data_IF_656871042941
#
_entry.id   IF_656871042941
#
_cell.length_a   1.000
_cell.length_b   1.000
_cell.length_c   1.000
_cell.angle_alpha   90.00
_cell.angle_beta   90.00
_cell.angle_gamma   90.00
#
_symmetry.space_group_name_H-M   'P 1'
#
loop_
_entity.id
_entity.type
_entity.pdbx_description
1 polymer ?
#
# COMPACT_ATOMS: atom_id res chain seq x y z
N UNK A 1 29.68 -42.74 -67.51
CA UNK A 1 28.67 -43.32 -66.63
C UNK A 1 30.02 -43.62 -65.19
N UNK A 2 30.00 -42.95 -64.35
CA UNK A 2 28.87 -43.09 -63.14
C UNK A 2 29.41 -44.55 -62.62
N UNK A 3 30.63 -44.10 -61.57
CA UNK A 3 30.92 -45.24 -60.51
C UNK A 3 30.89 -43.53 -59.06
N UNK A 4 29.68 -44.41 -57.97
CA UNK A 4 30.55 -44.12 -56.36
C UNK A 4 29.45 -45.02 -55.59
N UNK A 5 30.12 -45.64 -55.11
CA UNK A 5 30.31 -46.06 -54.13
C UNK A 5 29.16 -46.07 -52.59
N UNK A 6 28.71 -47.44 -52.16
CA UNK A 6 28.10 -47.71 -51.07
C UNK A 6 28.50 -46.87 -49.36
N UNK A 7 27.90 -46.35 -49.18
CA UNK A 7 28.09 -45.47 -47.21
C UNK A 7 26.96 -44.60 -47.23
N UNK A 8 25.66 -45.69 -46.90
CA UNK A 8 24.53 -44.58 -46.39
C UNK A 8 24.79 -44.79 -44.52
N UNK A 9 25.10 -44.11 -43.69
CA UNK A 9 25.00 -44.12 -42.56
C UNK A 9 23.45 -43.83 -41.52
N UNK A 10 23.32 -44.88 -40.50
CA UNK A 10 21.88 -44.86 -39.93
C UNK A 10 21.57 -43.63 -39.27
N UNK A 11 21.28 -43.04 -39.53
CA UNK A 11 21.01 -41.83 -39.17
C UNK A 11 19.63 -40.88 -39.60
N UNK A 12 19.37 -41.58 -40.91
CA UNK A 12 18.10 -41.21 -41.47
C UNK A 12 16.99 -41.18 -40.88
N UNK A 13 16.52 -41.40 -39.34
CA UNK A 13 14.97 -41.62 -38.72
C UNK A 13 15.60 -40.70 -37.47
N UNK A 14 15.57 -39.25 -37.56
CA UNK A 14 15.10 -38.60 -35.93
C UNK A 14 15.32 -37.40 -36.60
N UNK A 15 13.98 -37.11 -37.71
CA UNK A 15 13.32 -35.71 -37.76
C UNK A 15 11.85 -35.51 -38.01
N UNK A 16 11.09 -36.38 -37.07
CA UNK A 16 10.29 -36.07 -36.69
C UNK A 16 9.24 -35.55 -35.18
N UNK A 17 9.70 -35.65 -34.26
CA UNK A 17 9.74 -34.96 -32.58
C UNK A 17 10.07 -34.03 -32.66
N UNK A 18 10.15 -32.55 -32.75
CA UNK A 18 10.13 -31.62 -32.14
C UNK A 18 9.71 -30.13 -32.64
N UNK A 19 7.93 -30.73 -32.46
CA UNK A 19 7.09 -30.12 -32.56
C UNK A 19 6.00 -30.02 -31.68
N UNK A 20 5.68 -28.61 -30.57
CA UNK A 20 4.42 -29.25 -29.41
C UNK A 20 5.28 -29.64 -28.22
N UNK A 21 6.13 -29.27 -27.47
CA UNK A 21 6.09 -29.03 -26.06
C UNK A 21 6.59 -27.85 -25.64
N UNK A 22 6.57 -26.66 -26.65
CA UNK A 22 7.00 -25.26 -25.88
C UNK A 22 5.65 -24.60 -24.91
N UNK A 23 5.64 -25.42 -23.97
CA UNK A 23 4.98 -25.25 -23.01
C UNK A 23 4.77 -23.92 -22.07
N UNK A 24 3.87 -22.68 -22.82
CA UNK A 24 4.05 -21.31 -21.85
C UNK A 24 4.23 -21.49 -20.72
N UNK A 25 5.96 -21.47 -19.82
CA UNK A 25 6.03 -21.60 -18.80
C UNK A 25 4.91 -20.40 -18.31
N UNK A 26 3.36 -20.43 -18.01
CA UNK A 26 2.89 -19.52 -16.77
C UNK A 26 4.34 -18.88 -15.95
N UNK A 27 4.20 -17.55 -15.98
CA UNK A 27 4.36 -16.84 -15.61
C UNK A 27 3.92 -16.86 -14.29
N UNK A 28 3.82 -17.06 -13.35
CA UNK A 28 2.38 -17.88 -12.23
C UNK A 28 1.97 -16.08 -12.15
N UNK A 29 1.01 -16.15 -12.30
CA UNK A 29 0.04 -14.53 -12.33
C UNK A 29 0.66 -13.90 -10.95
N UNK A 30 1.09 -12.99 -10.71
CA UNK A 30 1.45 -12.57 -9.20
C UNK A 30 0.11 -11.89 -8.61
N UNK A 31 0.00 -12.72 -7.63
CA UNK A 31 -1.22 -12.53 -6.43
C UNK A 31 -1.45 -11.24 -6.71
N UNK A 32 -2.88 -11.04 -6.46
CA UNK A 32 -3.42 -9.45 -5.93
C UNK A 32 -4.55 -9.87 -5.06
N UNK A 33 -5.10 -8.44 -4.44
CA UNK A 33 -6.03 -8.67 -3.60
C UNK A 33 -7.63 -9.18 -4.18
N UNK A 34 -8.25 -9.89 -3.06
CA UNK A 34 -8.97 -10.93 -3.61
C UNK A 34 -9.13 -12.40 -3.90
N UNK A 35 -7.61 -12.59 -4.51
CA UNK A 35 -7.36 -13.53 -3.97
C UNK A 35 -7.15 -14.89 -3.21
N UNK A 36 -6.95 -15.85 -3.24
CA UNK A 36 -7.24 -17.55 -2.17
C UNK A 36 -5.68 -17.12 -0.98
N UNK A 37 -6.07 -16.62 0.28
CA UNK A 37 -4.81 -17.20 1.07
C UNK A 37 -4.59 -18.35 1.19
N UNK A 38 -3.03 -18.70 0.73
CA UNK A 38 -2.64 -19.71 1.15
C UNK A 38 -2.31 -20.21 2.71
N UNK A 39 -2.49 -21.57 2.92
CA UNK A 39 -2.23 -21.92 4.34
C UNK A 39 -1.00 -21.27 4.91
N UNK A 40 -1.06 -20.67 6.26
CA UNK A 40 0.83 -20.71 6.60
C UNK A 40 0.81 -22.06 6.94
N UNK A 41 2.18 -22.32 7.17
CA UNK A 41 3.04 -23.60 6.91
C UNK A 41 4.00 -23.16 7.96
N UNK A 42 3.73 -23.37 9.70
CA UNK A 42 4.66 -22.53 10.67
C UNK A 42 5.22 -24.30 11.47
N UNK A 43 6.89 -23.53 11.35
CA UNK A 43 7.71 -25.09 11.98
C UNK A 43 7.65 -24.54 13.69
N UNK A 44 6.79 -23.63 13.92
CA UNK A 44 7.48 -23.58 15.50
C UNK A 44 6.45 -22.24 16.06
N UNK A 45 5.35 -22.17 16.84
CA UNK A 45 4.68 -21.40 17.47
C UNK A 45 5.23 -21.24 19.30
N UNK A 46 6.02 -19.51 18.44
CA UNK A 46 6.71 -18.94 20.37
C UNK A 46 5.92 -18.64 21.15
N UNK A 47 4.86 -18.00 20.68
CA UNK A 47 3.77 -17.37 21.72
C UNK A 47 2.55 -17.23 21.27
N UNK A 48 1.55 -17.40 21.93
CA UNK A 48 -0.11 -17.47 21.53
C UNK A 48 -0.81 -18.18 20.80
N UNK A 49 0.18 -19.71 20.82
CA UNK A 49 -0.21 -21.42 20.52
C UNK A 49 -1.18 -21.46 18.56
N UNK A 50 -0.84 -22.35 18.25
CA UNK A 50 -1.29 -22.78 17.25
C UNK A 50 -2.80 -22.39 16.79
N UNK A 51 -2.80 -21.06 15.95
CA UNK A 51 -3.60 -20.77 15.30
C UNK A 51 -4.35 -21.21 13.99
N UNK A 52 -5.39 -22.30 14.75
CA UNK A 52 -6.20 -22.38 13.79
C UNK A 52 -6.27 -21.80 12.27
N UNK A 53 -6.26 -22.40 11.45
CA UNK A 53 -7.22 -22.24 9.63
C UNK A 53 -7.65 -23.00 9.26
N UNK A 54 -8.96 -22.31 8.49
CA UNK A 54 -9.66 -23.13 7.39
C UNK A 54 -10.45 -24.48 8.16
N UNK A 55 -10.97 -24.17 9.56
CA UNK A 55 -11.86 -25.00 10.06
C UNK A 55 -13.20 -24.50 9.61
N UNK A 56 -14.51 -25.02 9.07
CA UNK A 56 -15.83 -24.62 8.33
C UNK A 56 -16.76 -23.79 9.60
N UNK A 57 -16.40 -24.31 10.60
CA UNK A 57 -16.65 -22.79 11.57
C UNK A 57 -15.98 -22.17 11.98
N UNK A 58 -15.11 -21.48 11.23
CA UNK A 58 -13.77 -20.39 11.28
C UNK A 58 -14.02 -19.06 10.61
N UNK A 59 -15.07 -18.05 11.63
CA UNK A 59 -15.22 -16.80 10.87
C UNK A 59 -14.39 -15.52 11.07
N UNK A 60 -12.90 -16.23 11.21
CA UNK A 60 -11.98 -15.04 11.77
C UNK A 60 -11.65 -14.20 10.63
N UNK A 61 -11.42 -13.30 10.39
CA UNK A 61 -10.74 -11.95 9.87
C UNK A 61 -8.79 -12.02 10.77
N UNK A 62 -8.22 -12.39 9.60
CA UNK A 62 -6.51 -12.65 10.09
C UNK A 62 -5.49 -11.62 9.65
N UNK A 63 -4.88 -11.35 10.48
CA UNK A 63 -3.80 -10.44 10.26
C UNK A 63 -2.23 -11.08 10.46
N UNK A 64 -1.89 -11.11 9.22
CA UNK A 64 -0.66 -11.91 9.54
C UNK A 64 0.42 -11.04 9.52
N UNK A 65 1.59 -10.87 9.75
CA UNK A 65 2.44 -9.99 9.83
C UNK A 65 3.97 -9.96 9.77
N UNK A 66 4.91 -10.06 8.99
CA UNK A 66 6.14 -10.28 8.39
C UNK A 66 7.22 -9.38 8.80
N UNK A 67 7.87 -9.93 9.96
CA UNK A 67 9.01 -9.93 10.78
C UNK A 67 10.20 -10.22 11.11
N UNK A 68 11.05 -8.92 11.52
CA UNK A 68 12.33 -9.52 12.15
C UNK A 68 12.71 -8.86 13.44
N UNK A 69 13.72 -9.61 14.03
CA UNK A 69 13.97 -8.64 15.36
C UNK A 69 15.16 -7.88 15.28
N UNK A 70 15.93 -7.78 14.34
CA UNK A 70 16.95 -6.64 13.74
C UNK A 70 16.49 -5.67 12.96
N UNK A 71 14.81 -5.92 12.31
CA UNK A 71 13.73 -4.76 11.32
C UNK A 71 13.51 -3.53 12.44
N UNK A 72 14.34 -2.43 12.08
CA UNK A 72 13.52 -1.44 13.36
C UNK A 72 12.71 -0.85 12.84
N UNK A 73 11.82 -0.93 11.73
CA UNK A 73 10.56 -0.35 11.25
C UNK A 73 9.58 -1.52 12.19
N UNK A 74 9.70 -2.27 11.72
CA UNK A 74 9.21 -4.00 12.48
C UNK A 74 9.16 -3.94 13.84
N UNK A 75 10.03 -3.44 14.72
CA UNK A 75 9.86 -3.16 16.66
C UNK A 75 9.28 -1.90 16.61
N UNK A 76 9.13 -0.69 15.69
CA UNK A 76 8.05 0.03 15.42
C UNK A 76 6.38 -0.27 15.80
N UNK A 77 6.09 -1.38 14.91
CA UNK A 77 5.18 -1.67 14.48
C UNK A 77 4.62 -2.63 15.27
N UNK A 78 4.87 -3.35 16.09
CA UNK A 78 4.81 -4.37 17.17
C UNK A 78 3.91 -3.68 18.77
N UNK A 79 4.18 -2.77 19.13
CA UNK A 79 3.51 -1.97 20.26
C UNK A 79 1.53 -1.42 19.30
N UNK A 80 1.82 -0.78 18.38
CA UNK A 80 0.60 -1.06 17.29
C UNK A 80 -0.30 -1.85 17.13
N UNK A 81 0.47 -2.69 16.23
CA UNK A 81 -0.15 -4.34 16.74
C UNK A 81 -1.18 -5.13 17.46
N UNK A 82 0.09 -5.07 19.06
CA UNK A 82 -0.52 -5.37 20.16
C UNK A 82 -1.72 -4.49 20.63
N UNK A 83 -1.84 -3.05 20.41
CA UNK A 83 -2.66 -2.38 20.36
C UNK A 83 -4.11 -2.79 19.93
N UNK A 84 -4.35 -2.97 18.36
CA UNK A 84 -5.01 -3.77 17.59
C UNK A 84 -5.68 -4.68 18.02
N UNK A 85 -5.04 -5.94 18.32
CA UNK A 85 -5.19 -7.29 18.54
C UNK A 85 -6.44 -6.67 20.25
N UNK A 86 -5.69 -6.17 20.70
CA UNK A 86 -6.38 -5.77 22.11
C UNK A 86 -8.08 -5.16 22.01
N UNK A 87 -7.64 -4.48 20.63
CA UNK A 87 -8.83 -3.74 20.34
C UNK A 87 -10.42 -4.53 19.88
N UNK A 88 -9.25 -5.57 18.43
CA UNK A 88 -10.45 -6.49 17.93
C UNK A 88 -10.65 -8.01 18.82
N UNK A 89 -10.17 -8.60 19.45
CA UNK A 89 -10.12 -9.68 20.10
C UNK A 89 -11.00 -10.43 20.31
N UNK A 90 -12.50 -9.43 20.87
CA UNK A 90 -13.78 -9.63 20.92
C UNK A 90 -14.36 -9.63 19.50
N UNK A 91 -13.85 -9.24 18.38
CA UNK A 91 -14.68 -9.18 16.96
C UNK A 91 -13.84 -10.09 15.96
N UNK A 92 -13.55 -11.34 16.71
CA UNK A 92 -13.39 -12.21 15.84
C UNK A 92 -11.67 -12.25 14.72
N UNK A 93 -11.10 -10.82 15.28
CA UNK A 93 -9.72 -10.42 14.37
C UNK A 93 -8.42 -10.95 15.38
N UNK A 94 -8.19 -12.27 15.08
CA UNK A 94 -6.45 -12.78 14.81
C UNK A 94 -5.19 -12.13 14.00
N UNK A 95 -4.36 -11.94 14.97
CA UNK A 95 -3.03 -11.75 14.89
C UNK A 95 -2.01 -12.47 15.00
N UNK A 96 -1.51 -12.63 13.76
CA UNK A 96 -0.22 -13.46 13.82
C UNK A 96 1.01 -12.51 13.26
N UNK A 97 2.32 -12.66 13.77
CA UNK A 97 3.61 -12.39 13.78
C UNK A 97 4.35 -13.44 12.62
N UNK A 98 5.11 -13.88 11.90
CA UNK A 98 5.65 -14.76 11.21
C UNK A 98 7.03 -14.22 11.01
N UNK A 99 8.19 -14.32 11.49
CA UNK A 99 9.28 -14.49 11.24
C UNK A 99 10.00 -15.63 10.56
N UNK A 100 11.51 -15.62 9.43
CA UNK A 100 11.94 -16.38 9.21
C UNK A 100 12.97 -16.37 9.75
N UNK A 101 13.44 -16.02 11.12
CA UNK A 101 14.64 -16.70 11.71
C UNK A 101 14.63 -17.62 12.99
N UNK A 102 15.60 -17.53 13.05
CA UNK A 102 15.68 -19.15 14.40
C UNK A 102 15.33 -18.57 15.49
N UNK A 103 14.91 -19.59 16.33
CA UNK A 103 14.28 -19.74 17.63
C UNK A 103 15.09 -19.26 18.75
N UNK A 104 16.21 -19.27 18.60
CA UNK A 104 17.14 -18.36 19.39
C UNK A 104 17.44 -17.09 19.29
N UNK A 105 16.88 -16.11 18.11
CA UNK A 105 16.61 -15.15 17.77
C UNK A 105 15.38 -14.18 18.41
N UNK A 106 14.29 -15.16 18.12
CA UNK A 106 12.74 -14.99 18.46
C UNK A 106 12.73 -14.84 19.60
N UNK A 107 12.91 -15.79 20.09
CA UNK A 107 12.41 -16.32 21.21
C UNK A 107 12.73 -15.59 22.93
N UNK A 108 14.24 -15.21 22.63
CA UNK A 108 14.54 -13.66 23.47
C UNK A 108 13.96 -12.14 23.54
N UNK A 109 14.02 -12.16 22.19
CA UNK A 109 12.93 -11.05 22.03
C UNK A 109 11.38 -10.82 22.19
N UNK A 110 11.43 -12.04 22.09
CA UNK A 110 9.29 -11.71 22.44
C UNK A 110 9.03 -11.91 23.88
N UNK A 111 10.11 -12.27 24.76
CA UNK A 111 10.46 -12.56 26.25
C UNK A 111 10.55 -11.06 26.92
N UNK A 112 11.52 -10.44 25.91
CA UNK A 112 11.94 -9.12 26.75
C UNK A 112 10.59 -8.24 26.10
N UNK A 113 9.99 -8.41 24.98
CA UNK A 113 8.83 -7.73 24.44
C UNK A 113 7.77 -7.72 25.08
N UNK A 114 7.48 -8.56 26.50
CA UNK A 114 6.52 -8.95 27.18
C UNK A 114 4.93 -8.52 26.56
N UNK A 115 4.46 -7.48 27.41
CA UNK A 115 2.93 -6.88 27.19
C UNK A 115 3.07 -6.00 25.88
N UNK A 116 3.96 -5.91 25.58
CA UNK A 116 4.23 -4.75 24.34
C UNK A 116 3.94 -6.02 22.68
N UNK A 117 4.09 -7.18 23.10
CA UNK A 117 3.44 -7.92 21.88
C UNK A 117 3.23 -9.14 23.01
N UNK A 118 1.46 -9.05 22.40
CA UNK A 118 0.67 -9.84 23.08
C UNK A 118 -0.36 -11.07 22.27
N UNK A 119 -0.02 -10.48 21.01
CA UNK A 119 -0.56 -11.59 19.08
C UNK A 119 0.28 -12.57 19.66
N UNK A 120 -0.39 -13.83 18.17
CA UNK A 120 0.30 -14.97 18.52
C UNK A 120 1.90 -14.92 17.64
N UNK A 121 2.82 -15.43 17.45
CA UNK A 121 4.35 -15.39 17.29
C UNK A 121 4.48 -16.61 16.74
N UNK A 122 4.99 -16.96 15.33
CA UNK A 122 5.24 -18.17 14.65
C UNK A 122 6.70 -17.93 13.99
N UNK A 123 7.44 -19.21 13.90
CA UNK A 123 8.76 -18.96 13.16
C UNK A 123 8.23 -19.89 11.27
N UNK A 124 8.64 -19.38 10.64
CA UNK A 124 8.03 -20.22 8.82
C UNK A 124 8.76 -21.38 9.11
N UNK A 125 8.11 -22.02 8.18
CA UNK A 125 8.70 -23.55 7.98
C UNK A 125 9.02 -23.29 6.53
N UNK A 126 10.69 -23.14 6.69
CA UNK A 126 11.23 -23.17 5.32
C UNK A 126 11.09 -22.04 4.29
N UNK A 127 10.79 -20.92 4.89
CA UNK A 127 10.35 -19.34 4.18
C UNK A 127 8.53 -19.57 3.31
N UNK A 128 8.16 -20.79 3.75
CA UNK A 128 6.82 -21.78 3.10
C UNK A 128 6.03 -20.41 3.02
N UNK A 129 5.58 -20.12 4.22
CA UNK A 129 4.33 -19.53 4.46
C UNK A 129 4.98 -17.40 3.62
N UNK A 130 6.27 -17.15 4.02
CA UNK A 130 6.48 -15.75 3.65
C UNK A 130 7.08 -15.74 2.18
N UNK A 131 6.75 -17.12 1.21
CA UNK A 131 6.65 -17.42 -0.02
C UNK A 131 5.67 -16.85 -0.80
N UNK A 132 4.27 -17.67 0.15
CA UNK A 132 3.23 -17.72 -0.70
C UNK A 132 2.77 -16.13 -0.24
N UNK A 133 3.13 -15.31 0.72
CA UNK A 133 2.54 -14.08 0.43
C UNK A 133 3.06 -12.61 0.09
N UNK A 134 4.79 -12.79 0.55
CA UNK A 134 5.24 -11.90 0.31
C UNK A 134 5.67 -11.92 -1.15
N UNK A 135 6.36 -12.99 -1.28
CA UNK A 135 6.77 -13.76 -2.96
C UNK A 135 5.67 -13.52 -4.11
N UNK A 136 4.32 -13.87 -3.62
CA UNK A 136 3.49 -14.62 -4.17
C UNK A 136 3.10 -12.75 -4.64
N UNK A 137 3.20 -11.86 -3.82
CA UNK A 137 2.96 -10.28 -4.25
C UNK A 137 3.50 -9.74 -4.99
N UNK A 138 5.27 -9.80 -4.84
CA UNK A 138 6.34 -9.43 -5.45
C UNK A 138 7.15 -8.51 -4.24
N UNK A 139 6.68 -8.65 -2.91
CA UNK A 139 6.63 -7.97 -2.04
C UNK A 139 8.07 -8.52 -1.61
N UNK A 140 9.76 -8.23 -0.76
CA UNK A 140 10.54 -8.33 0.24
C UNK A 140 10.62 -7.83 1.08
N UNK A 141 9.83 -6.30 1.26
CA UNK A 141 10.32 -5.61 2.24
C UNK A 141 9.44 -5.99 3.45
N UNK A 142 9.70 -5.71 4.65
CA UNK A 142 9.10 -5.72 5.84
C UNK A 142 9.68 -4.85 7.01
N UNK A 143 8.57 -4.21 7.99
CA UNK A 143 7.38 -5.16 7.93
C UNK A 143 5.89 -5.07 7.17
N UNK A 144 5.36 -6.26 6.74
CA UNK A 144 4.39 -5.98 5.60
C UNK A 144 3.03 -6.80 6.35
N UNK A 145 1.90 -6.43 6.50
CA UNK A 145 0.81 -7.15 6.79
C UNK A 145 -0.01 -7.84 5.94
N UNK A 146 -0.94 -8.62 5.79
CA UNK A 146 -1.76 -8.85 5.18
C UNK A 146 -3.17 -9.23 5.83
N UNK A 147 -4.06 -8.97 5.36
CA UNK A 147 -5.39 -8.75 5.75
C UNK A 147 -6.20 -9.96 4.88
N UNK A 148 -6.82 -11.19 5.86
CA UNK A 148 -7.05 -11.97 4.99
C UNK A 148 -8.80 -11.64 5.44
N UNK A 149 -9.32 -12.18 4.90
CA UNK A 149 -11.07 -11.97 5.03
C UNK A 149 -11.46 -13.51 6.00
N UNK A 150 -12.81 -13.45 6.17
CA UNK A 150 -13.65 -14.54 6.33
C UNK A 150 -13.79 -15.61 5.18
N UNK A 151 -13.91 -15.19 4.53
CA UNK A 151 -13.97 -16.32 2.78
C UNK A 151 -12.61 -16.79 2.61
N UNK A 152 -10.96 -16.33 3.56
CA UNK A 152 -9.96 -16.68 3.16
C UNK A 152 -9.87 -16.38 1.76
N UNK A 153 -10.00 -14.56 1.47
CA UNK A 153 -9.26 -14.01 0.40
C UNK A 153 -8.74 -12.96 0.92
N UNK A 154 -7.18 -12.62 0.51
CA UNK A 154 -6.73 -11.65 0.94
C UNK A 154 -7.45 -10.18 0.72
N UNK A 155 -7.53 -9.04 1.68
CA UNK A 155 -8.75 -8.11 1.31
C UNK A 155 -7.21 -7.31 1.23
N UNK A 156 -6.42 -7.45 2.19
CA UNK A 156 -5.19 -5.70 1.92
C UNK A 156 -4.11 -6.05 2.33
N UNK A 157 -2.92 -6.06 1.61
CA UNK A 157 -1.50 -5.70 1.94
C UNK A 157 -1.05 -4.71 2.09
N UNK A 158 -0.06 -4.30 3.52
CA UNK A 158 0.79 -3.01 3.53
C UNK A 158 1.61 -2.66 4.74
N UNK A 159 2.15 -2.11 4.52
CA UNK A 159 2.62 -1.64 6.06
C UNK A 159 1.44 -1.47 7.68
N UNK A 160 2.06 -2.16 8.36
CA UNK A 160 1.32 -1.64 9.57
C UNK A 160 0.92 -0.81 10.08
N UNK A 161 1.55 0.13 10.03
CA UNK A 161 1.29 1.52 10.64
C UNK A 161 0.99 2.43 9.74
N UNK A 162 0.25 1.84 8.01
CA UNK A 162 -0.20 2.72 7.07
C UNK A 162 -1.40 1.86 6.11
N UNK A 163 -2.47 2.24 7.07
CA UNK A 163 -3.93 1.98 6.28
C UNK A 163 -4.81 0.37 7.48
N UNK A 164 -3.89 0.18 8.60
CA UNK A 164 -4.18 -1.07 8.65
C UNK A 164 -5.36 -1.01 9.60
N UNK A 165 -5.41 0.26 10.61
CA UNK A 165 -6.65 0.28 11.51
C UNK A 165 -8.00 0.62 10.43
N UNK A 166 -7.80 1.55 9.81
CA UNK A 166 -9.29 1.76 9.08
C UNK A 166 -9.27 0.59 8.17
N UNK A 167 -8.80 -0.31 6.93
CA UNK A 167 -9.11 -1.14 6.73
C UNK A 167 -9.71 -2.69 7.16
N UNK A 168 -9.18 -2.72 8.54
CA UNK A 168 -9.91 -3.65 9.59
C UNK A 168 -10.94 -3.31 10.19
N UNK A 169 -11.21 -1.95 9.98
CA UNK A 169 -12.45 -1.07 10.80
C UNK A 169 -13.91 -0.62 9.82
N UNK A 170 -13.22 -0.99 8.70
CA UNK A 170 -14.43 -1.00 7.30
C UNK A 170 -14.94 -2.59 7.19
N UNK A 171 -14.18 -3.38 6.84
CA UNK A 171 -14.27 -5.17 7.16
C UNK A 171 -15.24 -5.08 8.23
N UNK A 172 -15.07 -4.34 9.19
CA UNK A 172 -15.70 -4.63 10.75
C UNK A 172 -17.23 -4.40 10.60
N UNK A 173 -17.30 -3.25 10.02
CA UNK A 173 -18.37 -2.24 9.49
C UNK A 173 -19.02 -2.53 8.58
N UNK A 174 -18.79 -3.32 7.68
CA UNK A 174 -19.49 -3.44 6.69
C UNK A 174 -18.88 -2.21 5.25
N UNK A 175 -18.27 -1.35 5.56
CA UNK A 175 -17.66 -0.11 4.57
C UNK A 175 -16.71 -0.89 3.48
N UNK A 176 -16.09 -2.07 3.88
CA UNK A 176 -15.03 -2.90 2.69
C UNK A 176 -15.85 -3.02 1.49
N UNK A 177 -14.79 -2.53 0.39
CA UNK A 177 -15.40 -3.02 -0.90
C UNK A 177 -13.80 -3.66 -1.58
N UNK A 178 -13.47 -4.96 -1.99
CA UNK A 178 -12.29 -5.15 -2.67
C UNK A 178 -11.85 -4.32 -3.70
N UNK A 179 -12.86 -3.57 -4.81
CA UNK A 179 -12.87 -2.73 -5.97
C UNK A 179 -12.14 -1.71 -4.82
N UNK A 180 -12.55 -1.02 -3.60
CA UNK A 180 -11.64 0.15 -3.29
C UNK A 180 -10.34 -0.51 -2.63
N UNK A 181 -10.19 -1.39 -2.11
CA UNK A 181 -9.05 -1.71 -1.61
C UNK A 181 -8.09 -2.13 -3.09
N UNK A 182 -8.53 -2.67 -3.35
CA UNK A 182 -7.33 -2.63 -5.01
C UNK A 182 -7.13 -1.27 -5.54
N UNK A 183 -8.52 -0.63 -5.54
CA UNK A 183 -8.15 1.21 -5.84
C UNK A 183 -6.63 1.74 -4.97
N UNK A 184 -7.29 1.62 -4.21
CA UNK A 184 -6.14 1.83 -2.78
C UNK A 184 -4.55 1.15 -2.66
N UNK A 185 -4.43 0.14 -2.89
CA UNK A 185 -3.43 -0.49 -3.00
C UNK A 185 -2.43 0.05 -4.31
N UNK A 186 -3.18 -0.26 -5.53
CA UNK A 186 -2.51 0.84 -7.06
C UNK A 186 -1.80 1.97 -6.35
N UNK A 187 -3.03 2.77 -6.11
CA UNK A 187 -2.86 4.45 -5.52
C UNK A 187 -1.17 4.17 -4.77
N UNK A 188 -1.05 3.34 -3.68
CA UNK A 188 -0.05 3.44 -2.62
C UNK A 188 1.11 2.79 -3.82
N UNK A 189 1.20 2.40 -4.38
CA UNK A 189 2.26 1.67 -5.31
C UNK A 189 2.78 2.82 -6.21
N UNK A 190 1.96 3.16 -6.85
CA UNK A 190 1.97 3.84 -7.80
C UNK A 190 2.96 5.73 -7.12
N UNK A 191 2.23 5.91 -5.81
CA UNK A 191 2.51 6.90 -5.39
C UNK A 191 4.17 7.09 -4.79
N UNK A 192 4.22 5.76 -3.86
CA UNK A 192 6.02 5.53 -3.81
C UNK A 192 6.92 6.04 -5.24
N UNK A 193 6.51 5.07 -6.45
CA UNK A 193 6.99 5.26 -7.59
C UNK A 193 7.24 6.79 -8.01
N UNK A 194 6.15 7.18 -7.85
CA UNK A 194 6.12 8.77 -8.13
C UNK A 194 6.91 9.35 -7.73
N UNK A 195 6.81 9.61 -5.82
CA UNK A 195 8.16 9.88 -5.50
C UNK A 195 9.36 9.43 -5.27
N UNK A 196 9.25 8.32 -5.81
CA UNK A 196 11.06 7.84 -5.94
C UNK A 196 11.62 8.62 -7.56
N UNK A 197 10.45 8.55 -8.48
CA UNK A 197 11.58 9.36 -9.47
C UNK A 197 11.27 10.57 -9.69
N UNK A 198 10.33 11.05 -8.62
CA UNK A 198 10.12 12.96 -8.44
C UNK A 198 11.37 13.27 -7.63
N UNK A 199 11.68 12.72 -6.90
CA UNK A 199 13.10 12.88 -5.74
C UNK A 199 14.38 12.83 -6.11
N UNK A 200 14.28 11.88 -7.28
CA UNK A 200 15.58 11.44 -7.96
C UNK A 200 15.94 12.04 -9.07
N UNK A 201 15.06 12.04 -10.08
CA UNK A 201 15.11 12.73 -11.59
C UNK A 201 14.59 13.98 -11.70
N UNK A 202 13.29 14.53 -10.29
CA UNK A 202 12.48 15.37 -10.99
C UNK A 202 11.25 15.03 -11.92
N UNK A 203 10.74 16.36 -12.67
CA UNK A 203 9.74 15.97 -14.01
C UNK A 203 10.02 15.38 -15.13
N UNK A 204 9.86 14.02 -15.32
CA UNK A 204 9.81 13.05 -16.27
C UNK A 204 8.49 12.58 -16.95
N UNK A 205 8.87 12.75 -18.49
CA UNK A 205 7.31 11.99 -19.11
C UNK A 205 6.93 10.69 -17.88
N UNK A 206 7.71 9.64 -17.91
CA UNK A 206 7.41 8.79 -16.89
C UNK A 206 6.62 9.03 -15.28
N UNK A 207 7.43 10.31 -14.81
CA UNK A 207 6.55 10.80 -13.80
C UNK A 207 5.51 11.52 -14.01
N UNK A 208 4.99 12.33 -15.00
CA UNK A 208 3.89 12.83 -15.66
C UNK A 208 2.87 11.38 -15.83
N UNK A 209 3.19 10.54 -16.48
CA UNK A 209 2.58 9.44 -16.85
C UNK A 209 2.03 8.58 -15.29
N UNK A 210 3.10 8.52 -14.50
CA UNK A 210 2.14 7.70 -12.98
C UNK A 210 1.19 9.02 -12.31
N UNK A 211 1.84 10.04 -12.11
CA UNK A 211 0.97 10.42 -12.03
C UNK A 211 -0.18 10.74 -12.14
N UNK A 212 -0.73 10.65 -13.11
CA UNK A 212 -2.14 11.19 -14.04
C UNK A 212 -2.66 9.79 -13.56
N UNK A 213 -2.36 8.58 -13.71
CA UNK A 213 -2.36 7.36 -13.32
C UNK A 213 -3.50 7.49 -11.80
N UNK A 214 -2.38 7.24 -11.05
CA UNK A 214 -2.94 7.82 -9.30
C UNK A 214 -3.95 8.89 -9.22
N UNK A 215 -4.10 10.25 -10.08
CA UNK A 215 -5.12 11.03 -9.88
C UNK A 215 -6.84 9.74 -10.61
N UNK A 216 -6.69 8.95 -11.33
CA UNK A 216 -7.24 8.32 -12.15
C UNK A 216 -7.72 7.32 -11.04
N UNK A 217 -7.16 6.33 -10.77
CA UNK A 217 -7.15 5.24 -9.41
C UNK A 217 -8.22 6.06 -8.28
N UNK A 218 -7.55 7.01 -7.75
CA UNK A 218 -7.91 7.78 -6.67
C UNK A 218 -9.12 8.51 -6.85
N UNK A 219 -9.87 8.65 -7.69
CA UNK A 219 -11.19 9.29 -8.65
C UNK A 219 -12.14 9.63 -7.12
N UNK A 220 -12.34 8.33 -7.10
CA UNK A 220 -13.37 8.02 -5.90
C UNK A 220 -12.87 8.48 -4.74
N UNK A 221 -12.04 8.64 -4.12
CA UNK A 221 -11.33 8.53 -2.80
C UNK A 221 -10.33 10.11 -2.36
N UNK A 222 -11.12 10.69 -2.17
CA UNK A 222 -10.68 11.89 -1.61
C UNK A 222 -9.64 12.37 -1.10
N UNK A 223 -9.59 11.58 -0.02
CA UNK A 223 -8.54 11.25 0.83
C UNK A 223 -7.00 11.14 0.64
N UNK A 224 -6.86 10.29 -0.60
CA UNK A 224 -5.92 9.56 -1.44
C UNK A 224 -5.41 10.74 -2.23
N UNK A 225 -6.56 11.71 -3.16
CA UNK A 225 -5.92 12.90 -4.36
C UNK A 225 -5.99 13.80 -3.28
N UNK A 226 -6.42 14.07 -1.64
CA UNK A 226 -5.45 15.23 -0.84
C UNK A 226 -4.37 14.72 -0.76
N UNK A 227 -4.02 13.73 -0.36
CA UNK A 227 -2.72 13.20 0.64
C UNK A 227 -1.60 13.24 -0.93
N UNK A 228 -1.73 12.70 -2.55
CA UNK A 228 -1.02 13.22 -3.10
C UNK A 228 -0.97 14.42 -3.69
N UNK A 229 -1.73 15.66 -3.83
CA UNK A 229 -1.54 16.89 -3.59
C UNK A 229 -1.05 17.66 -2.81
N UNK A 230 -0.83 16.94 -2.03
CA UNK A 230 -0.31 17.68 -0.40
C UNK A 230 1.42 17.05 -0.70
N UNK A 231 1.49 16.13 -1.05
CA UNK A 231 2.83 15.31 -1.42
C UNK A 231 3.13 16.03 -2.52
N UNK A 232 2.95 16.55 -3.65
CA UNK A 232 3.77 17.16 -4.53
C UNK A 232 3.90 18.58 -4.17
N UNK A 233 2.80 19.40 -3.65
CA UNK A 233 3.15 20.64 -2.97
C UNK A 233 3.97 20.89 -2.00
N UNK A 234 4.08 19.74 -0.76
CA UNK A 234 4.92 20.32 0.65
C UNK A 234 6.45 19.56 0.77
N UNK A 235 6.59 17.69 -0.09
CA UNK A 235 7.49 17.22 -0.05
C UNK A 235 8.40 18.19 -0.50
N UNK A 236 9.74 18.45 0.62
CA UNK A 236 10.78 18.83 0.05
C UNK A 236 11.75 18.01 -0.66
N UNK A 237 11.77 17.04 -0.93
CA UNK A 237 12.28 16.17 -1.71
C UNK A 237 12.06 15.67 -3.80
N UNK A 238 11.23 16.56 -3.36
CA UNK A 238 10.60 16.34 -4.92
C UNK A 238 11.05 17.70 -5.58
N UNK A 239 11.81 17.50 -6.80
CA UNK A 239 12.60 18.68 -8.10
C UNK A 239 11.52 18.53 -9.23
N UNK A 240 11.28 19.84 -8.64
CA UNK A 240 10.15 20.01 -10.33
C UNK A 240 8.77 19.96 -9.94
N UNK A 241 7.95 20.41 -9.40
CA UNK A 241 6.64 19.89 -9.06
C UNK A 241 5.94 20.33 -10.04
N UNK A 242 5.21 18.96 -10.22
CA UNK A 242 3.81 19.25 -11.00
C UNK A 242 3.15 20.07 -10.68
N UNK A 243 2.54 21.48 -10.51
CA UNK A 243 1.94 21.79 -9.73
C UNK A 243 0.10 21.81 -10.50
N UNK A 244 0.76 21.45 -12.55
CA UNK A 244 -0.72 21.43 -12.47
C UNK A 244 -1.13 19.96 -12.40
N UNK A 245 -0.42 18.91 -12.03
CA UNK A 245 -1.33 17.66 -11.38
C UNK A 245 -1.71 17.84 -9.95
N UNK A 246 -1.07 18.69 -9.07
CA UNK A 246 -1.79 18.93 -7.34
C UNK A 246 -2.79 19.68 -7.98
N UNK A 247 -3.04 20.47 -8.59
CA UNK A 247 -4.14 20.97 -8.89
C UNK A 247 -5.50 20.76 -9.48
N UNK A 248 -5.14 19.62 -10.24
CA UNK A 248 -5.98 18.83 -10.83
C UNK A 248 -6.59 18.04 -9.56
N UNK A 249 -5.58 17.05 -8.78
CA UNK A 249 -6.32 16.17 -7.66
C UNK A 249 -6.49 17.15 -6.59
N UNK A 250 -6.49 18.37 -6.63
CA UNK A 250 -6.87 18.61 -5.45
C UNK A 250 -8.33 19.28 -5.60
N UNK A 251 -8.47 19.92 -7.05
CA UNK A 251 -9.84 19.70 -7.46
C UNK A 251 -10.79 18.81 -7.81
N UNK A 252 -10.29 17.84 -8.17
CA UNK A 252 -11.50 16.58 -8.03
C UNK A 252 -11.68 15.91 -6.66
N UNK A 253 -10.55 16.15 -5.51
CA UNK A 253 -11.21 15.91 -4.12
C UNK A 253 -12.24 17.01 -3.87
N UNK A 254 -12.09 18.28 -4.16
CA UNK A 254 -13.19 18.81 -3.80
C UNK A 254 -14.27 18.97 -4.69
N UNK A 255 -14.16 18.35 -5.34
CA UNK A 255 -15.88 17.86 -6.45
C UNK A 255 -16.15 16.93 -5.78
N UNK A 256 -15.49 15.93 -5.18
CA UNK A 256 -16.26 14.69 -4.94
C UNK A 256 -16.38 14.78 -3.21
N UNK A 257 -16.33 15.34 -2.93
CA UNK A 257 -16.45 15.88 -0.96
C UNK A 257 -17.58 16.97 -1.30
N UNK A 258 -17.92 17.79 -2.46
CA UNK A 258 -19.28 18.39 -2.66
C UNK A 258 -18.60 19.53 -2.32
N UNK A 259 -17.16 19.87 -2.17
CA UNK A 259 -17.11 21.19 -1.66
C UNK A 259 -17.27 21.29 0.00
N UNK A 260 -18.07 19.89 0.49
CA UNK A 260 -18.06 20.19 2.28
C UNK A 260 -17.06 20.45 3.17
N UNK A 261 -15.52 19.40 2.45
CA UNK A 261 -14.28 19.05 3.32
C UNK A 261 -13.66 20.89 3.01
N UNK A 262 -13.23 21.22 4.26
CA UNK A 262 -12.44 22.06 4.25
C UNK A 262 -10.98 22.31 4.54
N UNK A 263 -10.43 21.14 4.46
CA UNK A 263 -8.87 20.27 4.49
C UNK A 263 -8.54 20.28 3.14
N UNK A 264 -9.86 19.88 1.71
CA UNK A 264 -9.57 20.01 0.43
C UNK A 264 -10.17 21.06 -0.25
N UNK A 265 -10.94 21.77 0.46
CA UNK A 265 -10.74 23.54 -0.15
C UNK A 265 -8.99 24.51 0.37
N UNK A 266 -8.81 23.72 1.59
CA UNK A 266 -7.28 24.52 1.79
C UNK A 266 -6.37 24.13 0.91
N UNK A 267 -5.83 22.78 0.81
CA UNK A 267 -5.39 22.46 -0.07
C UNK A 267 -5.20 22.40 -1.78
N UNK A 268 -7.13 22.70 -2.19
CA UNK A 268 -6.90 23.26 -3.45
C UNK A 268 -6.47 24.76 -3.50
N UNK A 269 -6.74 25.69 -2.52
CA UNK A 269 -6.12 26.94 -2.57
C UNK A 269 -4.54 27.14 -2.50
N UNK A 270 -4.57 26.43 -1.28
CA UNK A 270 -2.28 25.97 -2.02
C UNK A 270 -1.95 25.72 -2.87
N UNK A 271 -2.85 24.99 -4.38
CA UNK A 271 -2.55 24.25 -5.50
C UNK A 271 -2.33 25.75 -6.24
N UNK A 272 -3.86 26.32 -6.01
CA UNK A 272 -3.93 27.68 -6.99
C UNK A 272 -2.98 28.52 -6.59
N UNK A 273 -2.78 29.22 -5.48
CA UNK A 273 -1.39 29.59 -4.78
C UNK A 273 -0.24 29.95 -5.90
N UNK A 274 0.27 28.61 -5.33
CA UNK A 274 1.38 28.09 -6.14
C UNK A 274 1.59 27.76 -7.56
N UNK A 275 0.08 27.93 -8.49
CA UNK A 275 -0.07 27.85 -9.77
C UNK A 275 -0.46 29.39 -10.28
N UNK A 276 0.36 30.32 -9.66
CA UNK A 276 -0.07 31.95 -9.93
C UNK A 276 -1.55 32.36 -10.03
N UNK A 277 -2.69 31.47 -9.70
CA UNK A 277 -3.72 31.67 -9.12
C UNK A 277 -4.42 32.10 -8.11
N UNK A 278 -3.62 33.45 -7.77
CA UNK A 278 -3.62 33.90 -6.08
C UNK A 278 -5.05 34.40 -6.11
N UNK A 279 -5.87 35.10 -7.04
CA UNK A 279 -7.03 35.64 -6.24
C UNK A 279 -8.08 34.69 -6.49
N UNK A 280 -7.97 33.38 -6.91
CA UNK A 280 -8.78 32.35 -6.83
C UNK A 280 -8.35 31.44 -5.68
N UNK A 281 -7.32 31.62 -4.98
CA UNK A 281 -6.62 31.08 -3.70
C UNK A 281 -7.52 31.75 -2.90
N UNK A 282 -7.52 32.98 -2.51
CA UNK A 282 -7.70 33.93 -1.88
C UNK A 282 -9.14 33.93 -1.35
N UNK A 283 -10.38 33.65 -3.22
CA UNK A 283 -11.44 33.27 -2.57
C UNK A 283 -12.03 32.36 -1.84
N UNK A 284 -11.15 30.76 -2.20
CA UNK A 284 -11.29 29.76 -2.06
C UNK A 284 -11.15 29.78 -0.56
N UNK A 285 -10.38 30.38 -0.02
CA UNK A 285 -9.91 30.31 1.46
C UNK A 285 -10.53 31.33 2.39
N UNK A 286 -10.99 31.84 1.84
CA UNK A 286 -11.97 33.07 2.47
C UNK A 286 -13.51 32.02 2.17
N UNK A 287 -13.99 31.24 1.63
CA UNK A 287 -15.02 30.38 1.78
C UNK A 287 -15.11 29.51 2.96
N UNK A 288 -13.66 28.63 2.52
CA UNK A 288 -13.78 27.90 3.94
C UNK A 288 -13.54 28.55 5.25
N UNK A 289 -12.51 29.87 5.31
CA UNK A 289 -13.14 30.65 6.74
C UNK A 289 -14.24 30.73 7.22
N UNK A 290 -15.07 31.45 6.29
CA UNK A 290 -16.64 31.57 6.60
C UNK A 290 -17.43 29.83 7.27
N UNK A 291 -16.82 28.87 6.97
CA UNK A 291 -17.32 27.87 7.17
C UNK A 291 -16.98 27.14 8.21
N UNK A 292 -15.84 27.29 9.20
CA UNK A 292 -14.89 27.12 10.05
C UNK A 292 -15.49 27.17 11.51
N UNK A 293 -16.17 26.22 12.31
CA UNK A 293 -16.48 25.83 13.37
C UNK A 293 -15.04 26.03 14.17
N UNK A 294 -14.44 25.30 13.68
CA UNK A 294 -13.08 25.04 15.14
C UNK A 294 -12.27 26.37 15.42
N UNK A 295 -11.76 26.40 15.90
CA UNK A 295 -11.14 27.69 16.01
C UNK A 295 -9.58 27.40 15.65
N UNK A 296 -8.98 26.27 16.08
CA UNK A 296 -7.55 26.01 15.66
C UNK A 296 -7.42 25.53 13.83
N UNK A 297 -9.07 25.22 13.52
CA UNK A 297 -8.74 25.43 11.85
C UNK A 297 -9.07 26.68 10.97
N UNK A 298 -9.88 27.58 11.52
CA UNK A 298 -10.13 28.73 11.23
C UNK A 298 -8.75 29.75 11.32
N UNK A 299 -7.84 29.52 12.64
CA UNK A 299 -6.72 29.89 12.65
C UNK A 299 -5.39 29.45 11.60
N UNK A 300 -5.73 28.43 11.68
CA UNK A 300 -4.96 27.71 10.48
C UNK A 300 -5.28 28.53 8.94
N UNK A 301 -6.56 28.27 8.87
CA UNK A 301 -6.98 29.26 7.43
C UNK A 301 -6.66 30.64 7.09
N UNK A 302 -6.92 31.95 8.09
CA UNK A 302 -6.63 32.71 8.72
C UNK A 302 -5.06 33.46 8.18
N UNK A 303 -3.80 32.23 8.17
CA UNK A 303 -2.83 32.47 8.33
C UNK A 303 -2.06 32.07 6.60
N UNK A 304 -2.90 31.31 6.18
CA UNK A 304 -3.30 30.84 5.05
C UNK A 304 -3.40 32.09 3.75
N UNK A 305 -4.55 32.63 4.11
CA UNK A 305 -5.03 33.96 3.65
C UNK A 305 -3.99 34.98 3.80
N UNK A 306 -3.18 35.17 4.99
CA UNK A 306 -2.86 36.09 5.18
C UNK A 306 -1.34 36.09 4.07
N UNK A 307 -0.85 34.96 4.14
CA UNK A 307 0.29 34.20 2.92
C UNK A 307 -0.15 34.65 2.32
N UNK A 308 -1.00 34.01 1.42
CA UNK A 308 -1.58 33.83 0.09
C UNK A 308 -1.59 35.83 -0.36
N UNK A 309 -1.76 36.93 0.27
CA UNK A 309 -2.04 38.02 0.28
C UNK A 309 -0.82 38.68 -0.17
N UNK A 310 0.64 38.32 0.89
CA UNK A 310 1.93 38.74 1.19
C UNK A 310 2.60 38.53 -0.22
N UNK A 311 2.19 37.36 -0.77
CA UNK A 311 3.18 36.54 -2.02
C UNK A 311 3.34 37.35 -3.05
N UNK A 312 4.33 37.74 -3.64
CA UNK A 312 4.14 39.05 -4.90
C UNK A 312 3.60 38.27 -5.79
N UNK A 313 2.88 39.42 -6.92
CA UNK A 313 2.23 39.92 -7.90
C UNK A 313 3.30 39.20 -9.25
N UNK A 314 3.63 37.88 -9.60
CA UNK A 314 4.60 37.48 -10.64
C UNK A 314 5.62 37.74 -10.55
N UNK A 315 6.85 37.01 -9.93
CA UNK A 315 7.85 37.25 -10.84
C UNK A 315 9.24 35.85 -10.26
N UNK A 316 8.44 34.51 -11.53
CA UNK A 316 9.72 33.56 -11.57
C UNK A 316 9.63 32.95 -13.01
#
# INVERSE_FOLDING_TARGET
>A
MKALNPTTPRWALAICLWLAASGFASAAAQAELGTAAAPWTIREWIQGGPVSWGGAQDTNIYVIEFWATWCGPCLQSIPHLTRLRRKYQDRGVVFVGVSREEPEAVRPYVRRMGTNMTYAVALDSKDATTRAYLGAFGESAIPRAFVIGRDRRILWTGHPLAGLDEIIQDILEGRYTLERAKAGSEFLRDAQRYLLISSTVGSTPETLRVGKRIVEEAKDQPHLLLQFAQVILFDNRIKGRDLKLALDAANQAVAATKRQDLGALQIYAHALSMSSRREEAIAVVQEAIGRATQPAEKQALESDLAAFRKSPLGTR
#
